data_IF_800926293488
#
_entry.id   IF_800926293488
#
_cell.length_a   1.000
_cell.length_b   1.000
_cell.length_c   1.000
_cell.angle_alpha   90.00
_cell.angle_beta   90.00
_cell.angle_gamma   90.00
#
_symmetry.space_group_name_H-M   'P 1'
#
loop_
_entity.id
_entity.type
_entity.pdbx_description
1 polymer ?
#
# COMPACT_ATOMS: atom_id res chain seq x y z
N UNK A 1 36.81 31.95 63.05
CA UNK A 1 36.20 32.69 61.77
C UNK A 1 36.04 31.19 61.11
N UNK A 2 35.43 30.36 61.70
CA UNK A 2 34.96 29.17 60.29
C UNK A 2 33.92 29.70 58.97
N UNK A 3 35.00 29.35 58.22
CA UNK A 3 34.27 28.99 56.72
C UNK A 3 33.60 28.16 56.58
N UNK A 4 32.20 27.80 56.64
CA UNK A 4 31.44 26.72 55.89
C UNK A 4 31.43 26.74 54.72
N UNK A 5 31.82 25.78 53.81
CA UNK A 5 31.96 25.25 52.39
C UNK A 5 30.65 24.51 52.00
N UNK A 6 29.58 24.90 51.72
CA UNK A 6 28.16 24.24 51.27
C UNK A 6 28.66 23.69 49.70
N UNK A 7 28.93 22.20 49.65
CA UNK A 7 29.08 21.29 48.59
C UNK A 7 27.81 21.23 48.13
N UNK A 8 27.89 22.16 46.75
CA UNK A 8 26.10 21.86 46.08
C UNK A 8 26.15 20.83 44.87
N UNK A 9 26.26 19.36 45.84
CA UNK A 9 26.27 18.38 44.69
C UNK A 9 24.96 18.66 43.21
N UNK A 10 25.15 19.44 42.23
CA UNK A 10 24.16 19.20 41.09
C UNK A 10 24.06 17.65 40.77
N UNK A 11 23.17 16.83 41.02
CA UNK A 11 23.00 15.68 40.40
C UNK A 11 22.24 16.46 38.99
N UNK A 12 22.70 16.24 37.99
CA UNK A 12 22.76 16.47 36.37
C UNK A 12 21.96 14.55 36.28
N UNK A 13 20.53 14.95 35.96
CA UNK A 13 19.73 13.69 35.73
C UNK A 13 19.78 13.73 34.33
N UNK A 14 20.67 13.17 33.68
CA UNK A 14 20.55 13.04 32.41
C UNK A 14 19.25 11.78 31.79
N UNK A 15 18.59 12.16 32.12
CA UNK A 15 17.35 10.91 31.25
C UNK A 15 17.92 11.12 30.08
N UNK A 16 18.35 10.14 29.59
CA UNK A 16 18.98 9.22 27.86
C UNK A 16 17.39 8.88 27.35
N UNK A 17 16.80 9.77 26.71
CA UNK A 17 15.16 9.63 25.78
C UNK A 17 15.98 8.77 25.03
N UNK A 18 15.71 7.52 24.95
CA UNK A 18 15.77 6.19 24.05
C UNK A 18 14.70 7.09 22.64
N UNK A 19 15.18 7.68 22.25
CA UNK A 19 14.36 7.25 20.74
C UNK A 19 14.40 6.34 20.00
N UNK A 20 13.52 5.27 20.41
CA UNK A 20 13.16 4.06 20.00
C UNK A 20 12.94 4.66 18.03
N UNK A 21 13.73 4.48 17.64
CA UNK A 21 13.88 4.93 16.22
C UNK A 21 13.61 3.49 15.15
N UNK A 22 11.98 3.47 15.37
CA UNK A 22 11.31 2.27 14.58
C UNK A 22 12.05 2.14 13.42
N UNK A 23 13.13 1.42 13.25
CA UNK A 23 13.35 1.10 11.76
C UNK A 23 13.01 0.25 11.11
N UNK A 24 11.97 0.77 9.93
CA UNK A 24 11.08 -0.17 9.23
C UNK A 24 11.75 -0.77 8.12
N UNK A 25 11.64 -2.20 8.68
CA UNK A 25 12.25 -3.36 8.01
C UNK A 25 12.22 -2.92 6.10
N UNK A 26 13.04 -2.91 6.10
CA UNK A 26 13.04 -2.62 4.27
C UNK A 26 12.24 -3.91 3.50
N UNK A 27 11.62 -4.24 2.95
CA UNK A 27 10.94 -5.30 1.94
C UNK A 27 12.04 -5.29 0.59
N UNK A 28 11.92 -6.31 0.33
CA UNK A 28 12.38 -6.64 -1.41
C UNK A 28 11.07 -6.47 -2.18
N UNK A 29 11.62 -5.72 -2.66
CA UNK A 29 10.22 -5.56 -3.96
C UNK A 29 10.61 -6.83 -4.87
N UNK A 30 9.13 -6.77 -5.17
CA UNK A 30 8.81 -8.59 -5.97
C UNK A 30 8.80 -8.01 -7.04
N UNK A 31 8.96 -9.39 -7.93
CA UNK A 31 8.87 -9.40 -9.35
C UNK A 31 7.23 -9.09 -9.75
N UNK A 32 6.95 -8.49 -10.92
CA UNK A 32 5.83 -8.03 -11.60
C UNK A 32 5.26 -9.12 -12.13
N UNK A 33 3.75 -9.30 -11.43
CA UNK A 33 3.15 -10.38 -11.81
C UNK A 33 2.82 -10.19 -13.36
N UNK A 34 2.58 -11.32 -14.58
CA UNK A 34 2.57 -11.10 -15.88
C UNK A 34 0.49 -10.44 -15.99
N UNK A 35 0.19 -9.56 -16.32
CA UNK A 35 -0.69 -8.27 -16.44
C UNK A 35 -0.92 -7.95 -18.26
N UNK A 36 -2.46 -8.70 -18.53
CA UNK A 36 -2.51 -8.16 -20.11
C UNK A 36 -4.42 -7.79 -19.71
N UNK A 37 -3.94 -6.22 -20.22
CA UNK A 37 -5.65 -5.66 -20.50
C UNK A 37 -6.52 -6.13 -20.80
N UNK A 38 -7.53 -5.56 -20.79
CA UNK A 38 -8.78 -5.96 -21.38
C UNK A 38 -9.02 -5.84 -23.18
N UNK A 39 -7.74 -5.79 -23.42
CA UNK A 39 -7.39 -5.35 -25.45
C UNK A 39 -6.38 -6.14 -25.71
N UNK A 40 -5.89 -7.13 -24.84
CA UNK A 40 -4.48 -8.00 -25.03
C UNK A 40 -3.17 -7.59 -25.00
N UNK A 41 -3.24 -6.47 -24.45
CA UNK A 41 -2.11 -5.17 -24.65
C UNK A 41 -1.14 -5.69 -23.43
N UNK A 42 -0.08 -6.44 -23.19
CA UNK A 42 0.72 -6.10 -21.79
C UNK A 42 0.86 -5.24 -21.19
N UNK A 43 0.56 -5.24 -20.25
CA UNK A 43 0.79 -4.08 -19.03
C UNK A 43 2.06 -3.64 -18.57
N UNK A 44 2.74 -2.58 -18.64
CA UNK A 44 3.97 -2.13 -17.65
C UNK A 44 3.85 -2.05 -16.56
N UNK A 45 5.03 -2.65 -15.55
CA UNK A 45 5.31 -2.23 -14.02
C UNK A 45 6.36 -1.40 -13.72
N UNK A 46 5.93 -0.42 -13.60
CA UNK A 46 7.15 0.87 -12.82
C UNK A 46 7.14 1.20 -11.58
N UNK A 47 8.41 0.78 -10.99
CA UNK A 47 8.49 1.49 -9.35
C UNK A 47 8.89 2.98 -9.73
N UNK A 48 8.52 3.41 -8.65
CA UNK A 48 8.54 4.87 -8.35
C UNK A 48 9.47 5.02 -6.72
N UNK A 49 10.18 6.27 -7.29
CA UNK A 49 11.29 6.84 -6.35
C UNK A 49 9.47 6.94 -5.07
N UNK A 50 9.66 6.91 -3.80
CA UNK A 50 8.88 7.42 -2.93
C UNK A 50 8.81 8.52 -2.76
N UNK A 51 8.05 9.84 -3.01
CA UNK A 51 8.36 10.99 -2.49
C UNK A 51 7.41 11.17 -1.01
N UNK A 52 7.97 11.42 0.38
CA UNK A 52 7.78 11.21 1.36
C UNK A 52 6.19 11.32 1.53
N UNK A 53 5.33 12.52 0.59
CA UNK A 53 4.27 12.39 0.72
C UNK A 53 2.90 11.98 0.12
N UNK A 54 3.11 10.90 -0.93
CA UNK A 54 2.31 9.65 -1.39
C UNK A 54 2.18 8.32 -0.58
N UNK A 55 0.78 8.30 0.15
CA UNK A 55 0.62 7.22 0.08
C UNK A 55 -0.13 6.59 -0.55
N UNK A 56 0.01 6.33 -1.49
CA UNK A 56 -0.80 5.21 -2.22
C UNK A 56 0.89 4.25 -2.96
N UNK A 57 0.35 3.23 -2.98
CA UNK A 57 0.50 1.92 -3.11
C UNK A 57 0.70 1.41 -4.44
N UNK A 58 -0.60 1.63 -5.34
CA UNK A 58 -0.38 1.16 -6.53
C UNK A 58 -1.36 2.17 -7.45
N UNK A 59 -0.97 2.33 -8.83
CA UNK A 59 -1.97 3.15 -9.38
C UNK A 59 -1.86 2.41 -11.00
N UNK A 60 -3.06 2.22 -11.55
CA UNK A 60 -2.88 1.72 -12.74
C UNK A 60 -3.73 3.35 -14.32
N UNK A 61 -2.80 3.24 -14.81
CA UNK A 61 -2.88 4.33 -16.09
C UNK A 61 -2.26 3.76 -17.27
N UNK A 62 -2.91 5.10 -18.34
CA UNK A 62 -2.28 5.06 -19.42
C UNK A 62 -1.16 6.01 -19.28
N UNK A 63 -0.12 5.34 -20.22
CA UNK A 63 1.01 6.65 -20.47
C UNK A 63 0.75 7.86 -21.14
N UNK A 64 1.83 8.39 -21.19
CA UNK A 64 1.77 9.53 -22.40
C UNK A 64 1.50 9.00 -23.78
N UNK A 65 1.59 7.91 -24.46
CA UNK A 65 1.08 7.27 -25.53
C UNK A 65 0.22 6.67 -25.06
N UNK A 66 -0.42 6.54 -24.09
CA UNK A 66 -2.03 5.55 -24.01
C UNK A 66 -1.94 4.59 -23.69
N UNK A 67 -0.67 3.74 -23.30
CA UNK A 67 -0.37 2.28 -23.03
C UNK A 67 -0.41 2.15 -21.96
N UNK A 68 -0.68 1.23 -21.39
CA UNK A 68 -1.59 0.27 -19.83
C UNK A 68 -0.24 0.34 -18.83
N UNK A 69 0.30 1.05 -18.15
CA UNK A 69 0.91 0.77 -17.44
C UNK A 69 0.71 0.93 -15.80
N UNK A 70 1.23 0.09 -15.02
CA UNK A 70 1.14 -0.01 -13.13
C UNK A 70 2.03 1.35 -12.69
N UNK A 71 1.91 2.27 -11.90
CA UNK A 71 3.21 2.62 -11.05
C UNK A 71 3.13 2.33 -9.65
N UNK A 72 4.34 1.54 -9.08
CA UNK A 72 4.41 1.23 -7.70
C UNK A 72 5.01 1.95 -7.01
N UNK A 73 3.92 2.18 -5.35
CA UNK A 73 4.87 3.40 -4.75
C UNK A 73 5.55 2.22 -3.45
N UNK A 74 6.32 3.13 -2.66
CA UNK A 74 6.34 2.72 -1.34
C UNK A 74 6.49 1.10 -1.54
N UNK A 75 6.82 0.38 -2.43
CA UNK A 75 7.08 -1.41 -2.56
C UNK A 75 7.83 -1.59 -1.51
N UNK A 76 9.08 -1.11 -1.37
CA UNK A 76 10.11 -1.48 -0.34
C UNK A 76 9.34 -1.10 1.23
N UNK A 77 8.74 -0.42 1.75
CA UNK A 77 8.05 -0.33 2.76
C UNK A 77 6.37 -1.53 2.80
N UNK A 78 6.22 -2.11 1.96
CA UNK A 78 5.15 -2.56 1.91
C UNK A 78 5.51 -4.92 1.87
N UNK A 79 5.02 -5.50 2.64
CA UNK A 79 5.24 -6.70 2.75
C UNK A 79 4.61 -7.59 1.63
N UNK A 80 5.42 -8.76 1.28
CA UNK A 80 5.42 -9.44 -0.06
C UNK A 80 3.70 -9.56 -0.35
N UNK A 81 2.95 -9.94 0.39
CA UNK A 81 2.20 -10.42 0.40
C UNK A 81 0.99 -9.15 -0.21
N UNK A 82 1.19 -7.63 0.66
CA UNK A 82 0.48 -6.45 0.21
C UNK A 82 0.94 -6.36 -1.30
N UNK A 83 1.77 -5.96 -1.19
CA UNK A 83 2.89 -6.03 -2.64
C UNK A 83 2.14 -6.50 -4.27
N UNK A 84 1.69 -8.32 -3.80
CA UNK A 84 1.19 -9.32 -4.52
C UNK A 84 -0.44 -8.32 -4.88
N UNK A 85 -1.04 -8.21 -3.58
CA UNK A 85 -2.47 -7.81 -3.59
C UNK A 85 -2.54 -6.31 -4.39
N UNK A 86 -1.90 -5.25 -4.32
CA UNK A 86 -1.90 -4.48 -5.09
C UNK A 86 -1.62 -4.68 -6.71
N UNK A 87 -0.59 -5.15 -6.63
CA UNK A 87 -0.38 -5.55 -8.34
C UNK A 87 -1.54 -6.20 -8.78
N UNK A 88 -2.34 -7.59 -8.13
CA UNK A 88 -2.79 -7.84 -9.28
C UNK A 88 -4.36 -7.08 -8.97
N UNK A 89 -4.72 -5.93 -8.25
CA UNK A 89 -5.49 -5.59 -7.79
C UNK A 89 -5.48 -4.34 -8.68
N UNK A 90 -4.71 -3.46 -8.87
CA UNK A 90 -3.92 -2.30 -10.27
C UNK A 90 -4.33 -3.50 -12.26
N UNK A 91 -3.69 -4.31 -11.93
CA UNK A 91 -3.83 -5.31 -13.10
C UNK A 91 -5.54 -5.06 -13.32
N UNK A 92 -6.50 -6.02 -12.19
CA UNK A 92 -8.01 -5.74 -12.56
C UNK A 92 -8.21 -4.88 -12.98
N UNK A 93 -8.00 -3.59 -12.81
CA UNK A 93 -8.47 -2.18 -13.72
C UNK A 93 -8.42 -1.99 -14.88
N UNK A 94 -6.85 -2.77 -15.19
CA UNK A 94 -6.55 -2.96 -17.01
C UNK A 94 -7.73 -3.80 -17.16
N UNK A 95 -7.40 -4.90 -16.48
CA UNK A 95 -8.83 -6.36 -17.14
C UNK A 95 -9.92 -5.94 -17.36
N UNK A 96 -10.44 -5.19 -16.39
CA UNK A 96 -11.90 -4.92 -16.43
C UNK A 96 -12.27 -3.44 -17.26
N UNK A 97 -11.65 -3.01 -18.22
CA UNK A 97 -11.28 -1.87 -19.07
C UNK A 97 -11.61 -0.57 -17.88
N UNK A 98 -11.64 -0.39 -16.62
CA UNK A 98 -11.86 0.54 -16.01
C UNK A 98 -11.51 1.98 -16.54
N UNK A 99 -10.27 1.93 -16.91
CA UNK A 99 -9.60 2.89 -17.53
C UNK A 99 -9.97 3.45 -18.61
N UNK A 100 -10.88 2.91 -19.26
CA UNK A 100 -11.38 3.09 -20.86
C UNK A 100 -12.68 4.47 -20.57
N UNK A 101 -13.09 4.34 -19.28
CA UNK A 101 -14.22 5.15 -18.82
C UNK A 101 -13.62 6.09 -18.08
N UNK A 102 -14.26 7.29 -17.90
CA UNK A 102 -14.63 8.81 -16.93
C UNK A 102 -14.49 8.07 -15.58
N UNK A 103 -13.08 8.35 -15.07
CA UNK A 103 -13.17 8.13 -13.54
C UNK A 103 -14.55 8.72 -12.70
N UNK A 104 -15.29 7.44 -12.23
CA UNK A 104 -16.39 8.20 -11.11
C UNK A 104 -16.00 8.59 -9.80
N UNK A 105 -17.14 9.75 -9.18
CA UNK A 105 -16.61 10.27 -8.62
C UNK A 105 -16.31 9.70 -7.05
N UNK A 106 -15.00 9.96 -6.43
CA UNK A 106 -14.74 9.18 -5.41
C UNK A 106 -16.14 8.83 -4.71
N UNK A 107 -15.64 7.90 -3.95
CA UNK A 107 -16.64 7.15 -2.65
C UNK A 107 -18.30 6.93 -3.66
N UNK A 108 -18.25 7.09 -4.75
CA UNK A 108 -19.54 7.00 -5.41
C UNK A 108 -19.89 5.42 -5.17
N UNK A 109 -21.23 5.00 -5.33
CA UNK A 109 -21.77 3.19 -5.38
C UNK A 109 -20.33 3.10 -6.73
N UNK A 110 -20.09 3.49 -7.69
CA UNK A 110 -19.64 2.85 -9.39
C UNK A 110 -18.21 2.93 -8.20
N UNK A 111 -17.79 3.74 -7.97
CA UNK A 111 -16.21 3.43 -7.73
C UNK A 111 -16.10 2.54 -6.71
N UNK A 112 -16.60 2.51 -5.81
CA UNK A 112 -16.67 1.60 -4.99
C UNK A 112 -17.40 0.09 -5.30
N UNK A 113 -18.18 -0.01 -6.49
CA UNK A 113 -18.09 -1.36 -7.02
C UNK A 113 -16.95 -1.71 -7.83
N UNK A 114 -15.61 -0.74 -8.44
CA UNK A 114 -15.15 -0.96 -9.07
C UNK A 114 -13.77 -1.87 -7.99
N UNK A 115 -13.53 -1.10 -6.94
CA UNK A 115 -12.64 -1.10 -6.09
C UNK A 115 -12.87 -2.77 -5.52
N UNK A 116 -14.49 -3.23 -5.12
CA UNK A 116 -14.94 -4.17 -4.85
C UNK A 116 -14.15 -4.88 -5.97
N UNK A 117 -14.97 -4.76 -7.19
CA UNK A 117 -14.35 -6.24 -8.28
C UNK A 117 -12.93 -6.05 -8.46
N UNK A 118 -11.82 -5.23 -8.30
CA UNK A 118 -10.31 -5.07 -8.17
C UNK A 118 -9.98 -5.80 -6.79
N UNK A 119 -10.28 -6.07 -6.14
CA UNK A 119 -10.16 -6.75 -4.67
C UNK A 119 -10.70 -8.48 -4.66
N UNK A 120 -11.85 -8.45 -5.70
CA UNK A 120 -12.13 -10.01 -5.38
C UNK A 120 -11.05 -10.67 -6.57
N UNK A 121 -10.91 -9.83 -7.63
CA UNK A 121 -9.96 -11.06 -8.08
C UNK A 121 -8.64 -10.51 -8.20
N UNK A 122 -7.90 -9.78 -7.38
CA UNK A 122 -6.55 -9.93 -6.91
C UNK A 122 -6.72 -11.04 -5.92
N UNK A 123 -7.42 -11.12 -4.82
CA UNK A 123 -8.22 -12.56 -3.58
C UNK A 123 -7.81 -13.64 -4.71
N UNK A 124 -8.43 -13.24 -6.13
CA UNK A 124 -8.69 -14.97 -6.62
C UNK A 124 -7.25 -15.23 -7.64
N UNK A 125 -6.72 -14.69 -7.86
CA UNK A 125 -5.79 -14.76 -8.62
C UNK A 125 -4.66 -15.16 -7.48
N UNK A 126 -4.02 -14.07 -6.26
CA UNK A 126 -3.35 -14.57 -5.24
C UNK A 126 -3.59 -15.97 -4.25
N UNK A 127 -4.98 -16.64 -4.72
CA UNK A 127 -5.10 -17.94 -4.09
C UNK A 127 -4.81 -19.23 -5.22
N UNK A 128 -4.71 -18.38 -6.67
CA UNK A 128 -4.38 -19.50 -7.69
C UNK A 128 -2.96 -20.08 -8.09
N UNK A 129 -2.29 -18.40 -7.70
CA UNK A 129 -1.03 -18.33 -7.94
C UNK A 129 -0.03 -18.56 -6.89
N UNK A 130 -0.83 -18.97 -5.86
CA UNK A 130 0.00 -19.06 -4.36
C UNK A 130 -0.36 -20.48 -3.33
N UNK A 131 0.76 -21.08 -3.20
CA UNK A 131 0.22 -22.31 -2.17
C UNK A 131 -0.70 -21.76 -1.12
N UNK A 132 0.53 -20.51 -0.60
CA UNK A 132 0.17 -19.92 0.82
C UNK A 132 -1.13 -19.01 0.65
N UNK A 133 -2.30 -18.78 -0.59
CA UNK A 133 -2.76 -17.81 -1.45
C UNK A 133 -3.53 -17.22 -0.19
N UNK A 134 -4.41 -17.95 0.39
CA UNK A 134 -5.03 -17.65 1.67
C UNK A 134 -4.59 -16.81 2.95
N UNK A 135 -3.35 -17.22 3.02
CA UNK A 135 -2.63 -16.94 4.25
C UNK A 135 -2.11 -15.11 4.01
N UNK A 136 -1.73 -15.27 2.76
CA UNK A 136 -1.12 -13.75 2.17
C UNK A 136 -2.25 -13.07 1.99
N UNK A 137 -3.31 -13.45 1.59
CA UNK A 137 -4.66 -12.00 1.50
C UNK A 137 -5.09 -11.93 2.61
N UNK A 138 -4.87 -12.71 3.82
CA UNK A 138 -5.39 -12.44 4.65
C UNK A 138 -4.12 -10.84 5.65
N UNK A 139 -2.87 -11.05 5.42
CA UNK A 139 -1.96 -10.71 5.56
C UNK A 139 -2.02 -9.30 4.77
N UNK A 140 -2.45 -9.51 3.68
CA UNK A 140 -2.03 -8.17 2.42
C UNK A 140 -3.60 -7.44 3.18
N UNK A 141 -4.78 -8.05 3.13
CA UNK A 141 -6.11 -7.04 3.65
C UNK A 141 -6.10 -6.12 5.16
N UNK A 142 -5.21 -7.39 6.14
CA UNK A 142 -4.57 -6.44 7.32
C UNK A 142 -4.28 -5.12 7.16
N UNK A 143 -2.89 -5.47 6.86
CA UNK A 143 -1.72 -4.23 6.47
C UNK A 143 -2.63 -3.04 5.52
N UNK A 144 -3.10 -3.59 4.40
CA UNK A 144 -3.97 -2.74 3.58
C UNK A 144 -4.90 -1.87 4.41
N UNK A 145 -6.01 -2.39 5.61
CA UNK A 145 -6.77 -1.64 6.21
C UNK A 145 -5.78 -0.90 7.64
N UNK A 146 -4.98 -0.90 7.37
CA UNK A 146 -3.48 -0.39 8.54
C UNK A 146 -3.32 1.09 7.66
N UNK A 147 -2.97 0.82 6.39
CA UNK A 147 -2.65 1.77 5.61
C UNK A 147 -3.55 2.80 5.54
N UNK A 148 -4.74 2.43 4.61
CA UNK A 148 -6.11 3.25 4.43
C UNK A 148 -6.06 4.09 6.23
N UNK A 149 -6.34 3.10 7.29
CA UNK A 149 -6.44 4.17 8.48
C UNK A 149 -5.93 5.08 8.56
N UNK A 150 -3.81 4.86 8.69
CA UNK A 150 -3.07 5.70 8.48
C UNK A 150 -3.54 7.08 7.20
N UNK A 151 -3.80 6.87 6.25
CA UNK A 151 -4.25 7.93 5.45
C UNK A 151 -5.60 8.80 5.58
N UNK A 152 -6.36 8.46 6.71
CA UNK A 152 -7.78 8.82 7.18
C UNK A 152 -8.88 8.41 6.13
N UNK A 153 -8.66 7.33 5.87
CA UNK A 153 -9.89 7.12 4.70
C UNK A 153 -10.79 6.48 5.81
N UNK A 154 -12.31 7.07 5.91
CA UNK A 154 -13.28 6.66 6.21
C UNK A 154 -13.53 5.49 6.59
N UNK A 155 -14.90 5.21 7.90
CA UNK A 155 -14.79 3.67 8.41
C UNK A 155 -15.44 2.61 7.43
N UNK A 156 -16.45 3.61 6.62
CA UNK A 156 -17.49 2.85 5.88
C UNK A 156 -16.61 2.48 4.48
N UNK A 157 -15.44 3.19 4.12
CA UNK A 157 -14.73 2.77 2.49
C UNK A 157 -14.13 1.83 3.15
N UNK A 158 -13.51 1.31 4.48
CA UNK A 158 -12.33 0.41 4.99
C UNK A 158 -13.31 -0.37 5.42
N UNK A 159 -14.59 -0.63 5.88
CA UNK A 159 -15.57 -1.66 6.07
C UNK A 159 -15.59 -2.14 4.43
N UNK A 160 -16.42 -1.00 3.52
CA UNK A 160 -16.81 -1.97 2.29
C UNK A 160 -15.77 -3.04 1.61
N UNK A 161 -14.33 -2.48 2.24
CA UNK A 161 -13.21 -3.23 0.98
C UNK A 161 -13.02 -4.79 2.43
N UNK A 162 -13.46 -4.71 3.32
CA UNK A 162 -13.50 -5.73 4.40
C UNK A 162 -14.28 -6.87 3.92
N UNK A 163 -15.61 -6.68 3.68
CA UNK A 163 -16.56 -7.34 3.54
C UNK A 163 -16.86 -8.03 2.40
N UNK A 164 -15.88 -7.44 1.22
CA UNK A 164 -15.50 -8.50 -0.05
C UNK A 164 -14.31 -9.46 -0.11
#
# INVERSE_FOLDING_TARGET
MKINIFLFLIFFNFTFIFFSQETYAEYKIIDAPHCINNRGEEVKFQNMKSNNSMITLGIAKKDGESKPIIYRFNYNQSSKPLQMFIDYHECAHHQTGDLDKPHPPQNSFEHLMKESIADCIAAIRMKADNINGRVFIKKALLELKKAMKYIGFDKSTIKSREDN
#
